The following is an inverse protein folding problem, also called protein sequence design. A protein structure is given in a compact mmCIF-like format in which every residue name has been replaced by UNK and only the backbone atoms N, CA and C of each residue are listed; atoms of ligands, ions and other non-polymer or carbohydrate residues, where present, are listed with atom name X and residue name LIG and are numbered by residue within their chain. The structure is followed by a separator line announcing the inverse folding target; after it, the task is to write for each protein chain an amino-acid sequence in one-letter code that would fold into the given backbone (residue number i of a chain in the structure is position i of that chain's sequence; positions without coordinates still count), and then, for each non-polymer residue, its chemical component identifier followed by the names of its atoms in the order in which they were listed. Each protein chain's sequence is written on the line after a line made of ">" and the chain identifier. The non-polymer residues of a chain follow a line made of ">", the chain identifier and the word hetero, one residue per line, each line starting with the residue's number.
data_IF_782357531479
#
_entry.id   IF_782357531479
#
_cell.length_a   1.000
_cell.length_b   1.000
_cell.length_c   1.000
_cell.angle_alpha   90.00
_cell.angle_beta   90.00
_cell.angle_gamma   90.00
#
_symmetry.space_group_name_H-M   'P 1'
#
loop_
_entity.id
_entity.type
_entity.pdbx_description
1 polymer ?
#
# COMPACT_ATOMS: atom_id res chain seq x y z
N UNK A 1 73.91 31.46 -41.11
CA UNK A 1 73.48 30.63 -39.82
C UNK A 1 71.76 31.01 -39.10
N UNK A 2 71.15 30.82 -40.41
CA UNK A 2 69.74 31.81 -40.06
C UNK A 2 68.99 30.66 -38.93
N UNK A 3 68.49 31.18 -38.01
CA UNK A 3 67.67 30.17 -37.05
C UNK A 3 65.88 30.28 -37.27
N UNK A 4 65.72 28.89 -37.64
CA UNK A 4 64.25 28.75 -37.89
C UNK A 4 63.36 28.88 -36.38
N UNK A 5 62.73 29.84 -36.72
CA UNK A 5 61.81 30.22 -36.13
C UNK A 5 60.91 29.17 -36.34
N UNK A 6 60.79 27.90 -35.38
CA UNK A 6 59.41 26.92 -35.21
C UNK A 6 58.05 27.60 -34.96
N UNK A 7 57.14 28.55 -35.82
CA UNK A 7 56.15 28.68 -35.57
C UNK A 7 54.98 27.62 -35.09
N UNK A 8 55.05 27.53 -33.90
CA UNK A 8 54.26 26.69 -32.87
C UNK A 8 52.74 27.32 -33.49
N UNK A 9 51.74 26.06 -34.52
CA UNK A 9 50.58 26.53 -34.62
C UNK A 9 50.04 26.12 -33.43
N UNK A 10 49.28 26.55 -32.76
CA UNK A 10 48.34 26.44 -31.86
C UNK A 10 47.17 26.40 -32.48
N UNK A 11 46.92 24.94 -32.53
CA UNK A 11 45.49 24.58 -33.56
C UNK A 11 44.59 24.96 -32.39
N UNK A 12 43.76 26.31 -32.74
CA UNK A 12 42.58 26.61 -31.83
C UNK A 12 41.56 25.57 -32.08
N UNK A 13 41.42 24.51 -31.30
CA UNK A 13 40.77 23.18 -31.77
C UNK A 13 39.10 24.19 -31.57
N UNK A 14 38.71 24.84 -32.78
CA UNK A 14 37.70 25.47 -32.61
C UNK A 14 36.53 24.29 -32.17
N UNK A 15 36.07 24.39 -30.33
CA UNK A 15 34.86 23.93 -30.01
C UNK A 15 33.89 24.53 -30.63
N UNK A 16 33.28 23.67 -31.50
CA UNK A 16 31.87 23.86 -32.20
C UNK A 16 30.55 23.96 -31.03
N UNK A 17 30.35 24.87 -30.78
CA UNK A 17 29.59 25.34 -30.24
C UNK A 17 28.32 25.34 -30.31
N UNK A 18 27.68 24.12 -31.24
CA UNK A 18 26.58 23.75 -32.06
C UNK A 18 25.49 24.33 -30.67
N UNK A 19 25.26 25.45 -30.52
CA UNK A 19 23.96 25.75 -29.52
C UNK A 19 22.87 25.05 -29.80
N UNK A 20 22.02 24.17 -29.02
CA UNK A 20 20.87 23.82 -29.02
C UNK A 20 19.77 24.74 -30.76
N UNK A 21 19.33 24.27 -31.21
CA UNK A 21 18.56 24.68 -32.48
C UNK A 21 16.84 24.89 -31.54
N UNK A 22 16.40 25.65 -32.07
CA UNK A 22 15.23 25.94 -31.40
C UNK A 22 14.02 25.07 -31.46
N UNK A 23 14.34 24.23 -32.75
CA UNK A 23 13.52 23.06 -33.19
C UNK A 23 14.00 21.99 -32.46
N UNK A 24 14.96 21.80 -31.84
CA UNK A 24 15.77 20.60 -31.04
C UNK A 24 14.98 20.50 -29.74
N UNK A 25 15.14 21.75 -28.84
CA UNK A 25 14.37 22.30 -27.80
C UNK A 25 12.79 21.82 -27.97
N UNK A 26 12.25 22.22 -28.53
CA UNK A 26 11.02 22.17 -29.11
C UNK A 26 10.66 20.57 -29.08
N UNK A 27 11.89 19.89 -30.11
CA UNK A 27 11.22 18.39 -29.78
C UNK A 27 11.14 17.25 -28.60
N UNK A 28 12.92 17.89 -28.04
CA UNK A 28 12.95 17.41 -26.47
C UNK A 28 11.55 17.78 -25.81
N UNK A 29 10.94 18.93 -25.35
CA UNK A 29 10.05 19.69 -24.88
C UNK A 29 8.96 18.47 -25.02
N UNK A 30 8.48 18.18 -26.55
CA UNK A 30 7.37 17.44 -27.15
C UNK A 30 7.54 16.07 -26.87
N UNK A 31 8.55 15.76 -26.67
CA UNK A 31 9.00 14.05 -26.60
C UNK A 31 8.48 13.78 -24.94
N UNK A 32 9.08 14.96 -24.50
CA UNK A 32 9.43 14.78 -22.70
C UNK A 32 7.93 14.72 -22.25
N UNK A 33 6.99 15.60 -22.52
CA UNK A 33 5.43 15.94 -22.67
C UNK A 33 4.66 14.62 -23.06
N UNK A 34 5.07 14.01 -24.24
CA UNK A 34 4.45 12.51 -24.52
C UNK A 34 4.86 11.46 -23.14
N UNK A 35 6.45 11.29 -22.43
CA UNK A 35 6.26 10.34 -22.02
C UNK A 35 5.99 10.87 -20.93
N UNK A 36 5.72 11.68 -19.74
CA UNK A 36 4.84 12.25 -18.80
C UNK A 36 3.73 11.65 -19.05
N UNK A 37 2.97 11.99 -20.24
CA UNK A 37 1.57 11.75 -20.26
C UNK A 37 1.24 9.91 -20.41
N UNK A 38 2.09 9.96 -20.44
CA UNK A 38 1.77 8.09 -20.51
C UNK A 38 2.19 7.49 -19.32
N UNK A 39 3.23 7.96 -18.46
CA UNK A 39 3.94 7.85 -16.94
C UNK A 39 2.61 8.16 -15.88
N UNK A 40 2.30 8.86 -15.84
CA UNK A 40 1.14 9.34 -14.84
C UNK A 40 -0.11 8.91 -15.06
N UNK A 41 -0.87 8.48 -15.59
CA UNK A 41 -1.57 7.22 -15.72
C UNK A 41 -1.54 5.66 -15.33
N UNK A 42 0.04 5.38 -15.56
CA UNK A 42 0.70 4.04 -15.16
C UNK A 42 0.84 4.09 -13.77
N UNK A 43 1.49 5.38 -13.17
CA UNK A 43 1.91 5.52 -11.70
C UNK A 43 0.49 5.62 -10.71
N UNK A 44 -0.98 6.13 -11.75
CA UNK A 44 -2.14 6.09 -10.64
C UNK A 44 -2.59 4.68 -10.51
N UNK A 45 -2.38 3.99 -11.77
CA UNK A 45 -2.77 2.31 -11.80
C UNK A 45 -2.39 1.64 -10.58
N UNK A 46 -0.91 1.71 -10.55
CA UNK A 46 0.07 1.33 -9.80
C UNK A 46 -0.63 1.41 -8.47
N UNK A 47 -1.36 2.77 -7.81
CA UNK A 47 -1.17 2.94 -6.32
C UNK A 47 -2.60 2.75 -6.19
N UNK A 48 -3.32 2.17 -7.26
CA UNK A 48 -4.32 2.03 -7.05
C UNK A 48 -4.88 0.44 -7.10
N UNK A 49 -3.94 -0.55 -7.47
CA UNK A 49 -3.61 -1.98 -7.54
C UNK A 49 -3.24 -2.17 -6.10
N UNK A 50 -2.44 -1.34 -5.75
CA UNK A 50 -1.63 -1.73 -3.94
C UNK A 50 -2.53 -1.78 -2.96
N UNK A 51 -3.08 -0.24 -3.18
CA UNK A 51 -4.52 -0.68 -1.81
C UNK A 51 -5.48 -1.31 -2.21
N UNK A 52 -5.86 -2.14 -3.07
CA UNK A 52 -6.51 -2.63 -3.65
C UNK A 52 -6.22 -4.04 -2.66
N UNK A 53 -4.66 -4.84 -3.22
CA UNK A 53 -3.87 -5.88 -2.45
C UNK A 53 -3.72 -5.61 -1.10
N UNK A 54 -3.58 -4.28 -0.60
CA UNK A 54 -3.58 -4.34 0.82
C UNK A 54 -5.41 -4.33 1.30
N UNK A 55 -5.87 -3.85 1.03
CA UNK A 55 -7.31 -4.40 1.78
C UNK A 55 -7.87 -5.95 1.69
N UNK A 56 -7.68 -6.83 0.25
CA UNK A 56 -8.07 -8.01 0.50
C UNK A 56 -7.00 -8.83 1.32
N UNK A 57 -5.76 -8.75 1.32
CA UNK A 57 -4.72 -9.13 1.97
C UNK A 57 -5.33 -8.77 3.93
N UNK A 58 -5.69 -7.71 4.25
CA UNK A 58 -6.61 -7.80 5.28
C UNK A 58 -7.55 -8.39 5.55
N UNK A 59 -8.52 -8.02 4.41
CA UNK A 59 -10.11 -9.00 5.05
C UNK A 59 -9.55 -10.40 4.39
N UNK A 60 -8.47 -10.95 4.18
CA UNK A 60 -7.77 -12.74 4.50
C UNK A 60 -7.48 -13.06 5.68
N UNK A 61 -6.77 -11.91 6.22
CA UNK A 61 -6.25 -12.25 8.05
C UNK A 61 -7.45 -12.20 8.90
N UNK A 62 -8.52 -11.17 8.28
CA UNK A 62 -9.09 -11.16 9.41
C UNK A 62 -10.67 -12.16 9.70
N UNK A 63 -10.73 -12.61 8.32
CA UNK A 63 -11.22 -14.00 8.16
C UNK A 63 -10.56 -15.31 8.67
N UNK A 64 -9.37 -15.09 8.42
CA UNK A 64 -8.63 -16.35 9.19
C UNK A 64 -8.63 -16.24 10.46
N UNK A 65 -8.79 -14.71 11.35
CA UNK A 65 -9.03 -15.01 12.80
C UNK A 65 -10.67 -15.34 13.16
N UNK A 66 -11.43 -14.76 12.55
CA UNK A 66 -12.93 -15.58 12.50
C UNK A 66 -13.05 -17.10 12.31
N UNK A 67 -12.23 -17.18 11.41
CA UNK A 67 -12.59 -18.93 11.40
C UNK A 67 -11.87 -19.71 12.32
N UNK A 68 -10.24 -19.29 12.23
CA UNK A 68 -9.59 -19.75 13.79
C UNK A 68 -10.48 -19.75 15.10
N UNK A 69 -11.49 -18.22 15.34
CA UNK A 69 -12.33 -18.45 16.89
C UNK A 69 -13.20 -19.35 16.06
N UNK A 70 -13.69 -19.77 15.25
CA UNK A 70 -15.49 -20.93 15.12
C UNK A 70 -14.78 -22.07 15.37
N UNK A 71 -13.20 -21.82 14.74
CA UNK A 71 -12.84 -23.91 15.04
C UNK A 71 -12.28 -23.84 16.89
N UNK A 72 -11.90 -22.55 17.27
CA UNK A 72 -11.41 -23.39 18.73
C UNK A 72 -12.80 -23.06 19.58
N UNK A 73 -13.60 -22.50 19.19
CA UNK A 73 -15.29 -22.94 19.39
C UNK A 73 -15.91 -24.50 19.61
N UNK A 74 -15.61 -24.59 18.29
CA UNK A 74 -15.99 -26.07 18.27
C UNK A 74 -15.08 -27.30 18.97
N UNK A 75 -14.04 -26.79 19.32
CA UNK A 75 -12.63 -27.93 20.50
C UNK A 75 -13.16 -27.48 21.90
N UNK A 76 -14.27 -27.05 22.27
CA UNK A 76 -14.42 -26.48 23.40
C UNK A 76 -13.98 -25.39 24.07
N UNK A 77 -13.31 -24.75 23.98
CA UNK A 77 -12.85 -23.73 24.02
C UNK A 77 -13.42 -21.94 24.18
N UNK A 78 -15.04 -22.00 23.71
CA UNK A 78 -15.65 -21.59 23.58
C UNK A 78 -16.64 -20.30 23.40
N UNK A 79 -16.30 -19.96 24.54
CA UNK A 79 -16.80 -19.13 25.45
C UNK A 79 -15.95 -17.66 25.95
N UNK A 80 -14.82 -18.10 25.97
CA UNK A 80 -13.77 -17.17 26.38
C UNK A 80 -13.27 -16.40 25.25
N UNK A 81 -13.64 -17.23 24.26
CA UNK A 81 -12.81 -16.40 22.69
C UNK A 81 -13.59 -15.67 22.35
N UNK A 82 -13.38 -14.48 21.74
CA UNK A 82 -14.11 -13.19 21.04
C UNK A 82 -12.56 -12.75 20.01
N UNK A 83 -13.55 -12.17 19.02
CA UNK A 83 -12.93 -10.82 17.80
C UNK A 83 -13.32 -9.51 18.40
N UNK A 84 -13.06 -8.22 19.05
CA UNK A 84 -13.38 -7.01 19.48
C UNK A 84 -12.94 -6.18 18.46
N UNK A 85 -13.83 -5.32 17.44
CA UNK A 85 -13.44 -4.41 16.76
C UNK A 85 -13.63 -3.24 17.67
N UNK A 86 -12.73 -2.09 17.66
CA UNK A 86 -13.06 -1.12 17.82
C UNK A 86 -12.79 0.04 17.53
N UNK A 87 -14.05 0.94 16.72
CA UNK A 87 -13.69 2.04 16.18
C UNK A 87 -13.38 3.26 16.32
N UNK A 88 -13.24 3.43 17.93
CA UNK A 88 -11.97 4.57 17.97
C UNK A 88 -10.61 4.76 17.68
N UNK A 89 -10.36 3.08 17.96
CA UNK A 89 -8.81 3.21 18.02
C UNK A 89 -8.48 2.32 16.66
N UNK A 90 -9.57 1.93 15.83
CA UNK A 90 -9.47 1.67 14.70
C UNK A 90 -8.73 0.58 14.45
N UNK A 91 -8.73 -0.67 15.43
CA UNK A 91 -8.21 -1.99 16.00
C UNK A 91 -9.40 -2.67 15.97
N UNK A 92 -8.34 -4.16 15.99
CA UNK A 92 -9.09 -5.42 16.23
C UNK A 92 -8.52 -5.85 17.65
N UNK A 93 -9.42 -6.60 18.42
CA UNK A 93 -7.95 -7.33 19.70
C UNK A 93 -9.30 -8.73 19.01
N UNK A 94 -7.93 -9.91 19.45
CA UNK A 94 -8.73 -11.42 19.25
C UNK A 94 -7.90 -11.52 20.98
N UNK A 95 -9.33 -12.20 21.66
CA UNK A 95 -9.07 -12.39 22.77
C UNK A 95 -9.21 -14.31 22.81
N UNK A 96 -8.19 -15.11 23.28
CA UNK A 96 -8.12 -16.41 24.05
C UNK A 96 -7.93 -16.67 25.40
N UNK A 97 -8.80 -17.30 25.82
CA UNK A 97 -8.97 -17.56 27.02
C UNK A 97 -9.17 -16.53 28.28
N UNK A 98 -10.29 -15.34 27.56
CA UNK A 98 -10.24 -13.93 28.40
C UNK A 98 -9.14 -13.23 28.13
N UNK A 99 -7.64 -13.54 28.02
CA UNK A 99 -6.95 -12.96 27.07
C UNK A 99 -6.44 -12.40 26.19
N UNK A 100 -5.97 -11.00 26.06
CA UNK A 100 -5.69 -10.29 24.43
C UNK A 100 -4.76 -10.97 23.59
N UNK A 101 -4.78 -11.74 22.85
CA UNK A 101 -3.48 -12.54 22.03
C UNK A 101 -2.46 -11.50 21.40
N UNK A 102 -3.77 -11.21 20.75
CA UNK A 102 -3.19 -10.01 19.37
C UNK A 102 -4.40 -8.65 19.24
N UNK A 103 -3.14 -7.81 18.86
CA UNK A 103 -4.07 -6.49 18.67
C UNK A 103 -3.60 -5.98 17.16
N UNK A 104 -4.46 -5.31 16.28
CA UNK A 104 -4.48 -5.26 15.17
C UNK A 104 -4.61 -3.73 14.63
N UNK A 105 -4.09 -3.05 14.09
CA UNK A 105 -4.22 -1.40 14.05
C UNK A 105 -4.63 -1.35 12.45
N UNK A 106 -5.76 -0.81 12.25
CA UNK A 106 -5.44 -0.98 10.76
C UNK A 106 -4.48 0.32 10.10
N UNK A 107 -3.94 1.23 11.08
CA UNK A 107 -3.07 2.31 10.45
C UNK A 107 -1.80 2.40 9.86
N UNK A 108 -1.64 0.73 10.94
CA UNK A 108 -0.22 -0.06 10.25
C UNK A 108 -0.37 -0.88 9.51
N UNK A 109 -1.29 -0.96 8.86
CA UNK A 109 -1.42 -2.05 7.40
C UNK A 109 -2.18 -0.38 6.51
N UNK A 110 -1.61 -0.73 5.34
CA UNK A 110 -1.70 -0.16 3.78
C UNK A 110 -1.61 1.85 4.31
N UNK A 111 -0.87 1.99 4.63
CA UNK A 111 -0.17 3.38 4.45
C UNK A 111 -1.16 4.32 5.36
N UNK A 112 -2.19 3.64 6.14
CA UNK A 112 -3.05 4.53 7.35
C UNK A 112 -4.56 4.71 6.52
N UNK A 113 -4.47 3.63 5.30
CA UNK A 113 -5.72 4.36 4.49
C UNK A 113 -7.00 3.64 4.59
N UNK A 114 -6.95 2.31 5.11
CA UNK A 114 -7.28 1.52 5.85
C UNK A 114 -8.20 1.59 7.26
N UNK A 115 -9.73 1.84 7.21
CA UNK A 115 -10.54 2.19 8.63
C UNK A 115 -11.98 1.61 8.58
N UNK A 116 -12.23 1.37 9.67
CA UNK A 116 -13.36 0.41 10.15
C UNK A 116 -14.61 1.65 9.89
N UNK A 117 -15.80 1.50 8.90
CA UNK A 117 -16.59 2.31 8.80
C UNK A 117 -18.06 1.92 9.59
N UNK A 118 -18.10 0.62 9.50
CA UNK A 118 -19.66 -0.15 10.39
C UNK A 118 -19.95 -0.78 11.17
N UNK A 119 -19.61 -1.89 11.50
CA UNK A 119 -19.07 -3.09 11.75
C UNK A 119 -21.11 -3.16 12.84
N UNK A 120 -21.68 -3.75 12.69
CA UNK A 120 -23.30 -4.12 12.99
C UNK A 120 -22.91 -4.26 14.54
N UNK A 121 -22.01 -5.12 14.69
CA UNK A 121 -21.50 -5.57 16.31
C UNK A 121 -20.21 -5.07 16.27
N UNK A 122 -19.72 -4.79 17.43
CA UNK A 122 -18.02 -4.64 17.92
C UNK A 122 -17.64 -6.25 18.18
N UNK A 123 -18.61 -6.93 18.80
CA UNK A 123 -18.37 -8.48 19.19
C UNK A 123 -18.21 -9.20 18.52
N UNK A 124 -17.40 -9.90 18.24
CA UNK A 124 -17.70 -11.47 17.68
C UNK A 124 -17.21 -12.98 18.14
N UNK A 125 -18.13 -13.56 18.24
CA UNK A 125 -18.40 -14.61 19.33
C UNK A 125 -18.78 -16.14 18.85
N UNK A 126 -18.11 -17.02 18.67
CA UNK A 126 -19.42 -18.30 18.75
C UNK A 126 -19.64 -19.42 19.37
N UNK A 127 -20.64 -20.13 19.28
CA UNK A 127 -21.32 -20.80 19.96
C UNK A 127 -20.35 -21.97 20.31
N UNK A 128 -20.95 -23.17 20.95
CA UNK A 128 -20.03 -24.56 20.91
C UNK A 128 -20.28 -25.11 19.83
N UNK A 129 -20.92 -25.11 19.02
CA UNK A 129 -21.73 -25.62 17.99
C UNK A 129 -21.03 -25.30 16.65
N UNK A 130 -19.69 -23.51 17.00
CA UNK A 130 -19.31 -23.24 15.95
C UNK A 130 -20.33 -22.02 15.23
N UNK A 131 -21.62 -21.66 15.76
CA UNK A 131 -22.85 -20.76 15.24
C UNK A 131 -22.02 -19.34 15.74
N UNK A 132 -22.46 -18.40 14.92
CA UNK A 132 -21.94 -17.19 15.09
C UNK A 132 -23.29 -16.58 16.04
N UNK A 133 -23.09 -16.11 17.70
CA UNK A 133 -23.85 -16.01 18.54
C UNK A 133 -24.80 -14.97 18.02
N UNK A 134 -24.18 -14.11 17.26
CA UNK A 134 -24.73 -12.47 16.73
C UNK A 134 -24.27 -12.76 15.18
N UNK A 135 -25.40 -12.81 14.23
CA UNK A 135 -25.20 -12.21 12.84
C UNK A 135 -24.19 -11.07 12.62
N UNK A 136 -22.95 -10.66 12.33
CA UNK A 136 -21.81 -9.61 11.91
C UNK A 136 -21.63 -9.81 10.80
N UNK A 137 -21.32 -8.07 10.31
CA UNK A 137 -20.55 -7.50 9.10
C UNK A 137 -19.64 -6.39 9.65
N UNK A 138 -18.73 -6.34 9.23
CA UNK A 138 -17.78 -5.31 9.25
C UNK A 138 -17.58 -4.79 7.90
N UNK A 139 -17.41 -3.43 7.84
CA UNK A 139 -17.41 -2.62 6.51
C UNK A 139 -16.30 -2.04 6.83
N UNK A 140 -15.21 -1.98 5.72
CA UNK A 140 -13.91 -1.53 5.79
C UNK A 140 -13.91 -0.85 4.71
N UNK A 141 -13.11 0.64 4.46
CA UNK A 141 -13.07 1.44 3.43
C UNK A 141 -11.39 1.41 3.27
N UNK A 142 -11.20 2.08 2.12
CA UNK A 142 -10.01 2.69 1.70
C UNK A 142 -10.03 4.18 1.46
#
# INVERSE_FOLDING_TARGET
>A
MPKEKKLFQMAVSSRNNSGFTLVEILLYISFYGLVMALLIPCAEGIIKVDNRLEMEGFCQRLAAEVTALQQAALWGAGLQNKLTVDLDQQCYYVYREGKIVKKVRLQEIGQGSLYFYSPNTSIIRFSAEGAPQVYFSVLIKN
#
